data_IF_696705103760
#
_entry.id   IF_696705103760
#
_cell.length_a   1.000
_cell.length_b   1.000
_cell.length_c   1.000
_cell.angle_alpha   90.00
_cell.angle_beta   90.00
_cell.angle_gamma   90.00
#
_symmetry.space_group_name_H-M   'P 1'
#
loop_
_entity.id
_entity.type
_entity.pdbx_description
1 polymer ?
#
# COMPACT_ATOMS: atom_id res chain seq x y z
N UNK A 1 3.75 -34.80 12.88
CA UNK A 1 4.70 -34.22 12.51
C UNK A 1 4.49 -33.87 11.25
N UNK A 2 3.34 -33.85 10.68
CA UNK A 2 2.15 -33.40 9.48
C UNK A 2 2.30 -32.33 9.66
N UNK A 3 1.14 -31.92 10.85
CA UNK A 3 -0.05 -30.90 11.13
C UNK A 3 1.28 -29.55 11.30
N UNK A 4 2.55 -29.93 12.16
CA UNK A 4 3.10 -29.11 12.59
C UNK A 4 4.19 -28.44 11.09
N UNK A 5 4.39 -28.79 10.21
CA UNK A 5 4.99 -28.38 8.94
C UNK A 5 3.27 -27.78 8.07
N UNK A 6 2.14 -27.57 8.00
CA UNK A 6 1.46 -27.41 7.34
C UNK A 6 0.86 -26.10 8.25
N UNK A 7 0.75 -26.40 9.54
CA UNK A 7 1.04 -24.79 10.13
C UNK A 7 2.21 -23.57 10.15
N UNK A 8 3.14 -24.19 10.36
CA UNK A 8 4.53 -23.95 9.35
C UNK A 8 4.67 -22.99 8.29
N UNK A 9 4.01 -23.60 7.12
CA UNK A 9 3.65 -23.20 5.88
C UNK A 9 2.40 -21.71 5.95
N UNK A 10 1.57 -21.98 7.05
CA UNK A 10 0.59 -20.98 7.13
C UNK A 10 1.19 -19.77 7.66
N UNK A 11 1.76 -19.60 8.50
CA UNK A 11 2.58 -18.54 9.48
C UNK A 11 3.51 -17.84 8.50
N UNK A 12 4.37 -18.82 7.35
CA UNK A 12 5.07 -17.81 6.13
C UNK A 12 3.83 -17.16 5.35
N UNK A 13 2.58 -17.90 4.78
CA UNK A 13 1.86 -17.09 3.70
C UNK A 13 0.85 -16.13 4.23
N UNK A 14 0.75 -15.99 5.69
CA UNK A 14 0.25 -14.63 6.74
C UNK A 14 1.29 -13.41 6.72
N UNK A 15 2.70 -14.02 6.78
CA UNK A 15 3.62 -12.79 7.21
C UNK A 15 4.55 -12.05 5.82
N UNK A 16 3.93 -13.20 4.50
CA UNK A 16 4.21 -12.70 3.30
C UNK A 16 3.36 -11.92 2.88
N UNK A 17 2.05 -12.46 3.07
CA UNK A 17 0.83 -11.14 2.66
C UNK A 17 0.96 -10.10 3.12
N UNK A 18 1.46 -10.00 4.55
CA UNK A 18 1.57 -8.67 5.01
C UNK A 18 2.13 -7.71 4.63
N UNK A 19 3.81 -8.61 4.22
CA UNK A 19 4.60 -7.70 4.15
C UNK A 19 4.05 -6.98 2.38
N UNK A 20 3.31 -7.80 1.97
CA UNK A 20 2.76 -7.13 0.51
C UNK A 20 2.05 -6.02 0.78
N UNK A 21 0.86 -5.91 1.85
CA UNK A 21 -0.06 -5.01 2.05
C UNK A 21 0.41 -4.30 2.67
N UNK A 22 1.44 -3.99 3.45
CA UNK A 22 2.46 -3.11 4.00
C UNK A 22 3.00 -2.19 2.96
N UNK A 23 3.65 -2.97 2.02
CA UNK A 23 4.44 -2.32 0.43
C UNK A 23 3.33 -1.70 -0.22
N UNK A 24 2.15 -1.95 -0.52
CA UNK A 24 1.02 -1.47 -0.61
C UNK A 24 0.83 -0.08 0.12
N UNK A 25 0.81 -0.12 1.14
CA UNK A 25 0.15 0.94 1.78
C UNK A 25 1.47 2.60 1.56
N UNK A 26 2.88 1.58 2.01
CA UNK A 26 3.69 2.44 1.98
C UNK A 26 3.82 3.19 0.10
N UNK A 27 3.30 2.53 -0.70
CA UNK A 27 3.02 3.24 -1.89
C UNK A 27 2.42 4.22 -2.28
N UNK A 28 1.18 3.44 -1.66
CA UNK A 28 -0.54 4.48 -1.52
C UNK A 28 0.05 6.37 -0.86
N UNK A 29 0.27 6.10 0.33
CA UNK A 29 1.23 7.21 0.81
C UNK A 29 1.92 8.05 -0.10
N UNK A 30 3.11 7.25 -0.43
CA UNK A 30 4.19 7.99 -1.27
C UNK A 30 3.51 8.87 -2.99
N UNK A 31 2.44 7.81 -3.07
CA UNK A 31 1.96 8.72 -4.33
C UNK A 31 1.13 9.64 -3.91
N UNK A 32 -0.16 9.89 -2.59
CA UNK A 32 -0.63 10.76 -2.24
C UNK A 32 0.84 12.25 -1.90
N UNK A 33 1.91 11.63 -1.24
CA UNK A 33 2.61 12.82 -1.00
C UNK A 33 3.23 13.48 -2.37
N UNK A 34 3.21 12.51 -3.39
CA UNK A 34 4.30 13.12 -4.75
C UNK A 34 2.82 13.99 -5.63
N UNK A 35 1.86 13.60 -5.06
CA UNK A 35 0.51 14.38 -5.81
C UNK A 35 0.70 15.75 -5.18
N UNK A 36 0.59 15.53 -3.89
CA UNK A 36 0.42 16.54 -3.23
C UNK A 36 1.11 17.74 -3.50
N UNK A 37 2.84 17.53 -3.14
CA UNK A 37 3.68 18.03 -3.93
C UNK A 37 3.67 18.80 -5.58
N UNK A 38 3.33 17.96 -6.55
CA UNK A 38 2.87 18.13 -7.37
C UNK A 38 1.69 19.47 -8.10
N UNK A 39 0.81 19.28 -6.86
CA UNK A 39 -0.14 20.31 -7.02
C UNK A 39 0.53 21.76 -6.47
N UNK A 40 1.16 21.42 -5.25
CA UNK A 40 1.86 22.81 -5.02
C UNK A 40 2.46 23.41 -5.96
N UNK A 41 2.91 22.92 -6.71
CA UNK A 41 4.09 23.31 -7.80
C UNK A 41 2.99 23.67 -9.01
N UNK A 42 2.12 23.30 -9.40
CA UNK A 42 0.94 23.95 -10.08
C UNK A 42 0.08 25.05 -9.65
N UNK A 43 0.03 25.09 -8.43
CA UNK A 43 -0.43 26.38 -7.95
C UNK A 43 0.39 27.70 -8.16
N UNK A 44 1.48 27.73 -7.54
CA UNK A 44 2.43 28.35 -8.04
C UNK A 44 2.29 29.17 -9.48
N UNK A 45 2.27 28.49 -10.18
CA UNK A 45 2.49 28.72 -12.00
C UNK A 45 0.90 29.10 -12.27
N UNK A 46 0.07 28.51 -11.75
CA UNK A 46 -1.44 29.25 -12.16
C UNK A 46 -1.58 30.66 -11.30
N UNK A 47 -0.76 31.23 -10.13
CA UNK A 47 -1.27 32.16 -9.26
C UNK A 47 -0.06 33.42 -10.20
N UNK A 48 0.59 32.91 -11.00
CA UNK A 48 1.43 34.04 -11.49
C UNK A 48 1.81 34.37 -12.82
N UNK A 49 0.43 33.44 -13.43
CA UNK A 49 -0.16 34.21 -14.68
C UNK A 49 -1.47 35.36 -14.90
N UNK A 50 -1.46 35.82 -13.42
CA UNK A 50 -2.51 37.09 -13.54
C UNK A 50 -1.94 38.22 -13.44
N UNK A 51 -0.21 37.65 -13.16
CA UNK A 51 0.62 38.91 -12.47
C UNK A 51 1.91 39.04 -13.74
N UNK A 52 1.80 39.11 -14.89
CA UNK A 52 3.11 39.18 -15.28
C UNK A 52 3.57 40.48 -15.83
N UNK A 53 4.70 40.88 -15.13
CA UNK A 53 5.23 41.89 -15.86
C UNK A 53 5.58 41.74 -16.49
N UNK A 54 5.27 42.55 -17.91
CA UNK A 54 5.85 42.89 -19.18
C UNK A 54 7.46 43.92 -19.06
N UNK A 55 8.41 42.37 -18.75
CA UNK A 55 9.84 42.93 -18.70
C UNK A 55 10.51 41.88 -19.68
N UNK A 56 11.18 41.63 -20.68
CA UNK A 56 11.60 41.02 -21.38
C UNK A 56 13.02 40.68 -20.67
N UNK A 57 12.92 39.93 -19.75
CA UNK A 57 14.06 39.55 -18.63
C UNK A 57 14.21 38.14 -19.64
N UNK A 58 15.70 38.32 -20.08
CA UNK A 58 16.31 37.07 -20.84
C UNK A 58 16.09 35.37 -20.05
N UNK A 59 14.75 35.31 -19.83
CA UNK A 59 15.01 34.09 -18.84
C UNK A 59 15.65 32.03 -19.83
N UNK A 60 16.15 31.36 -19.42
CA UNK A 60 16.69 30.99 -19.93
C UNK A 60 15.48 29.49 -20.52
N UNK A 61 14.47 29.73 -20.53
CA UNK A 61 13.33 29.46 -20.66
C UNK A 61 12.02 30.45 -21.17
N UNK A 62 11.95 29.75 -22.52
CA UNK A 62 11.15 30.39 -22.95
C UNK A 62 9.17 30.60 -23.00
N UNK A 63 8.87 29.72 -22.21
CA UNK A 63 7.52 29.99 -21.83
C UNK A 63 7.35 29.47 -19.90
N UNK A 64 5.82 29.68 -19.57
CA UNK A 64 5.75 29.81 -18.13
C UNK A 64 5.68 28.12 -18.60
N UNK A 65 5.36 27.15 -19.39
CA UNK A 65 5.12 25.77 -19.32
C UNK A 65 6.07 25.10 -19.07
N UNK A 66 7.41 25.73 -19.73
CA UNK A 66 9.01 24.99 -19.60
C UNK A 66 9.37 25.27 -18.54
N UNK A 67 9.08 26.34 -17.58
CA UNK A 67 9.93 26.12 -16.22
C UNK A 67 8.68 25.57 -15.18
N UNK A 68 7.61 25.48 -15.23
CA UNK A 68 6.82 24.31 -14.71
C UNK A 68 7.42 23.16 -14.89
N UNK A 69 7.40 22.48 -16.40
CA UNK A 69 8.19 21.14 -16.50
C UNK A 69 9.68 20.93 -15.93
N UNK A 70 10.38 22.49 -15.99
CA UNK A 70 12.16 22.13 -15.03
C UNK A 70 11.81 22.08 -13.91
N UNK A 71 10.84 22.77 -13.19
CA UNK A 71 10.51 22.39 -11.51
C UNK A 71 9.91 21.18 -11.69
N UNK A 72 9.01 20.81 -12.22
CA UNK A 72 8.18 19.41 -11.99
C UNK A 72 9.00 18.00 -12.32
N UNK A 73 10.25 18.24 -13.03
CA UNK A 73 11.38 17.39 -13.24
C UNK A 73 12.71 17.18 -12.31
N UNK A 74 13.19 18.92 -11.76
CA UNK A 74 14.35 18.71 -11.28
C UNK A 74 13.95 18.81 -9.93
N UNK A 75 12.91 19.67 -9.00
CA UNK A 75 12.64 19.89 -7.76
C UNK A 75 13.07 18.52 -6.73
N UNK A 76 12.66 17.32 -7.44
CA UNK A 76 12.68 16.33 -6.55
C UNK A 76 13.91 15.43 -6.70
N UNK A 77 14.85 15.89 -7.42
CA UNK A 77 15.58 14.98 -8.16
C UNK A 77 17.24 15.33 -7.06
N UNK A 78 16.80 16.43 -6.40
CA UNK A 78 17.77 16.36 -4.95
C UNK A 78 17.52 15.62 -3.90
N UNK A 79 15.74 15.84 -3.67
CA UNK A 79 15.60 14.70 -2.37
C UNK A 79 15.98 13.32 -2.06
N UNK A 80 15.91 12.95 -3.69
CA UNK A 80 15.89 11.17 -3.54
C UNK A 80 16.70 10.89 -4.25
N UNK A 81 17.25 10.22 -2.89
CA UNK A 81 18.86 9.92 -2.24
C UNK A 81 19.13 8.62 -2.92
N UNK A 82 18.11 7.81 -3.88
CA UNK A 82 18.41 6.30 -3.97
C UNK A 82 18.49 6.08 -5.66
N UNK A 83 17.66 7.03 -6.52
CA UNK A 83 17.22 6.98 -7.77
C UNK A 83 17.62 8.00 -8.67
N UNK A 84 17.89 9.24 -8.32
CA UNK A 84 18.08 10.40 -9.38
C UNK A 84 16.80 10.66 -10.16
N UNK A 85 15.82 10.06 -9.72
CA UNK A 85 14.26 10.22 -10.30
C UNK A 85 13.33 11.68 -10.50
N UNK A 86 13.16 12.68 -11.16
CA UNK A 86 12.11 13.50 -10.77
C UNK A 86 10.97 13.09 -10.51
N UNK A 87 10.54 13.88 -9.97
CA UNK A 87 8.92 14.08 -9.16
C UNK A 87 8.04 12.98 -10.29
N UNK A 88 8.12 13.06 -11.49
CA UNK A 88 6.98 12.51 -12.62
C UNK A 88 7.45 11.51 -12.90
N UNK A 89 8.48 11.02 -12.88
CA UNK A 89 9.02 9.76 -13.32
C UNK A 89 8.93 8.47 -11.89
N UNK A 90 9.49 9.32 -10.35
CA UNK A 90 8.76 8.72 -9.10
C UNK A 90 7.96 8.57 -9.43
N UNK A 91 6.68 9.24 -9.47
CA UNK A 91 5.68 9.28 -9.35
C UNK A 91 4.74 7.75 -10.18
N UNK A 92 5.26 7.67 -11.71
CA UNK A 92 5.14 6.44 -12.62
C UNK A 92 5.77 5.14 -12.13
N UNK A 93 6.88 5.56 -11.39
CA UNK A 93 7.62 4.53 -10.76
C UNK A 93 6.83 3.78 -9.75
N UNK A 94 6.39 4.56 -8.33
CA UNK A 94 5.82 3.88 -7.65
C UNK A 94 3.98 3.56 -7.94
N UNK A 95 3.67 4.28 -9.01
CA UNK A 95 2.17 3.74 -9.30
C UNK A 95 2.32 2.58 -9.97
N UNK A 96 4.02 1.98 -10.76
CA UNK A 96 3.84 1.03 -11.59
C UNK A 96 4.12 -0.28 -10.11
N UNK A 97 4.71 0.23 -9.11
CA UNK A 97 5.47 -0.73 -7.79
C UNK A 97 3.46 -1.34 -7.35
N UNK A 98 2.27 0.03 -7.32
CA UNK A 98 1.63 -0.52 -7.10
C UNK A 98 0.88 -1.19 -7.40
N UNK A 99 0.78 -1.13 -8.83
CA UNK A 99 -0.09 -1.92 -9.45
C UNK A 99 0.37 -3.51 -9.78
N UNK A 100 1.36 -3.82 -9.73
CA UNK A 100 2.27 -5.13 -9.66
C UNK A 100 1.81 -5.78 -8.00
N UNK A 101 2.05 -4.72 -6.88
CA UNK A 101 1.51 -5.46 -5.54
C UNK A 101 0.19 -5.74 -5.68
N UNK A 102 -0.96 -4.92 -6.21
CA UNK A 102 -2.18 -5.27 -6.38
C UNK A 102 -2.23 -6.70 -7.09
N UNK A 103 -1.60 -6.74 -8.25
CA UNK A 103 -2.07 -7.85 -9.20
C UNK A 103 -1.23 -8.89 -7.89
N UNK A 104 -0.17 -9.31 -7.43
CA UNK A 104 0.42 -9.70 -6.51
C UNK A 104 -0.14 -10.57 -5.68
N UNK A 105 -1.26 -9.53 -4.70
CA UNK A 105 -2.23 -9.63 -3.60
C UNK A 105 -3.54 -9.73 -4.07
N UNK A 106 -4.16 -9.90 -5.48
CA UNK A 106 -5.31 -10.80 -5.96
C UNK A 106 -5.21 -11.95 -5.88
N UNK A 107 -3.47 -12.50 -6.57
CA UNK A 107 -2.92 -14.25 -6.82
C UNK A 107 -3.14 -14.48 -5.11
N UNK A 108 -2.65 -13.84 -4.21
CA UNK A 108 -2.72 -14.51 -2.99
C UNK A 108 -3.58 -14.81 -2.73
N UNK A 109 -4.78 -13.70 -2.50
CA UNK A 109 -6.04 -14.08 -2.15
C UNK A 109 -7.06 -15.26 -2.61
N UNK A 110 -6.79 -15.70 -3.92
CA UNK A 110 -7.07 -16.54 -4.72
C UNK A 110 -6.35 -18.26 -4.13
N UNK A 111 -5.33 -18.16 -3.76
CA UNK A 111 -4.30 -18.82 -3.10
C UNK A 111 -5.62 -19.17 -1.19
N UNK A 112 -5.43 -18.15 -0.77
CA UNK A 112 -6.09 -17.88 0.28
C UNK A 112 -7.40 -18.66 0.96
N UNK A 113 -7.86 -18.30 -0.66
CA UNK A 113 -9.67 -19.00 -0.68
C UNK A 113 -9.95 -20.45 -1.18
N UNK A 114 -8.37 -21.06 -1.45
CA UNK A 114 -8.50 -22.54 -1.61
C UNK A 114 -7.92 -23.23 -0.27
N UNK A 115 -7.26 -22.37 0.81
CA UNK A 115 -6.91 -22.98 2.42
C UNK A 115 -7.81 -23.21 3.47
N UNK A 116 -8.32 -24.37 4.02
CA UNK A 116 -9.36 -24.85 4.63
C UNK A 116 -8.56 -24.50 6.06
N UNK A 117 -9.14 -24.06 7.35
CA UNK A 117 -8.48 -24.17 8.62
C UNK A 117 -8.93 -22.78 9.29
N UNK A 118 -9.44 -22.73 10.23
CA UNK A 118 -9.63 -22.01 11.70
C UNK A 118 -8.70 -20.54 11.33
N UNK A 119 -7.55 -20.76 11.66
CA UNK A 119 -6.81 -19.84 11.38
C UNK A 119 -6.59 -19.03 9.95
N UNK A 120 -7.10 -20.23 9.08
CA UNK A 120 -7.23 -19.48 7.48
C UNK A 120 -7.80 -18.46 8.21
N UNK A 121 -9.06 -18.90 8.00
CA UNK A 121 -10.63 -18.22 8.06
C UNK A 121 -10.37 -17.09 8.89
N UNK A 122 -9.79 -17.00 10.20
CA UNK A 122 -9.63 -15.82 11.27
C UNK A 122 -8.86 -14.66 10.58
N UNK A 123 -7.75 -14.97 9.53
CA UNK A 123 -7.12 -14.18 9.14
C UNK A 123 -7.88 -13.54 7.78
N UNK A 124 -8.33 -14.34 6.71
CA UNK A 124 -9.34 -13.79 5.55
C UNK A 124 -10.61 -12.49 5.85
N UNK A 125 -11.41 -13.00 7.10
CA UNK A 125 -12.20 -12.63 7.30
C UNK A 125 -11.72 -11.33 8.52
N UNK A 126 -10.90 -10.92 9.03
CA UNK A 126 -10.02 -9.87 9.56
C UNK A 126 -9.25 -9.24 8.72
N UNK A 127 -8.48 -9.75 8.00
CA UNK A 127 -7.48 -8.67 7.38
C UNK A 127 -8.11 -8.45 6.04
N UNK A 128 -8.84 -9.45 5.04
CA UNK A 128 -9.50 -8.98 3.94
C UNK A 128 -10.37 -8.39 3.99
N UNK A 129 -11.43 -9.02 4.74
CA UNK A 129 -13.17 -8.37 4.80
C UNK A 129 -13.23 -7.04 6.19
N UNK A 130 -11.73 -6.91 6.62
CA UNK A 130 -12.11 -5.89 7.82
C UNK A 130 -12.94 -6.07 9.04
N UNK A 131 -13.00 -7.29 9.34
CA UNK A 131 -14.27 -7.93 10.32
C UNK A 131 -13.77 -7.64 11.65
N UNK A 132 -14.49 -7.02 12.49
CA UNK A 132 -14.40 -7.31 13.67
C UNK A 132 -13.97 -8.31 14.29
N UNK A 133 -12.85 -8.89 15.02
CA UNK A 133 -12.24 -10.13 15.49
C UNK A 133 -13.30 -10.69 16.44
N UNK A 134 -13.99 -10.13 16.89
CA UNK A 134 -14.88 -10.67 17.91
C UNK A 134 -16.51 -11.37 17.03
N UNK A 135 -16.60 -10.96 15.82
CA UNK A 135 -17.50 -11.11 15.38
C UNK A 135 -17.30 -12.73 13.97
N UNK A 136 -15.51 -12.22 13.73
CA UNK A 136 -15.03 -13.05 13.13
C UNK A 136 -14.95 -14.29 13.85
N UNK A 137 -14.31 -14.53 15.60
CA UNK A 137 -14.44 -16.03 16.22
C UNK A 137 -15.81 -16.11 16.23
N UNK A 138 -16.43 -15.22 16.38
CA UNK A 138 -18.45 -16.04 16.22
C UNK A 138 -18.48 -17.08 15.06
N UNK A 139 -18.56 -16.05 14.02
CA UNK A 139 -18.47 -16.65 12.77
C UNK A 139 -17.84 -18.16 12.37
N UNK A 140 -16.29 -18.29 12.96
CA UNK A 140 -15.94 -19.03 13.06
C UNK A 140 -16.56 -20.45 14.10
N UNK A 141 -16.78 -19.87 15.36
CA UNK A 141 -17.24 -20.94 15.56
C UNK A 141 -18.21 -21.69 15.26
N UNK A 142 -19.28 -20.96 14.60
CA UNK A 142 -20.29 -22.01 14.47
C UNK A 142 -19.79 -22.43 12.82
N UNK A 143 -19.36 -21.97 12.27
CA UNK A 143 -18.67 -23.02 10.86
C UNK A 143 -18.01 -23.73 11.58
N UNK A 144 -17.25 -24.38 12.31
CA UNK A 144 -16.62 -25.58 12.91
C UNK A 144 -17.05 -26.27 13.97
N UNK A 145 -18.22 -25.58 14.52
CA UNK A 145 -18.42 -26.16 15.94
C UNK A 145 -17.59 -26.24 17.11
N UNK A 146 -16.95 -25.03 17.28
CA UNK A 146 -16.14 -25.06 18.62
C UNK A 146 -16.41 -23.79 19.21
N UNK A 147 -16.36 -24.26 20.36
CA UNK A 147 -16.67 -22.55 21.45
C UNK A 147 -16.20 -21.51 21.24
N UNK A 148 -16.37 -20.39 21.24
CA UNK A 148 -15.66 -19.10 20.66
C UNK A 148 -14.41 -18.53 22.18
N UNK A 149 -14.20 -19.42 23.36
CA UNK A 149 -13.54 -19.41 24.01
C UNK A 149 -11.78 -20.34 23.09
N UNK A 150 -12.37 -21.63 22.92
CA UNK A 150 -11.55 -22.55 22.56
C UNK A 150 -10.60 -21.56 21.59
N UNK A 151 -11.45 -20.64 20.51
CA UNK A 151 -11.16 -20.32 19.06
C UNK A 151 -10.02 -19.33 19.82
N UNK A 152 -10.60 -18.14 20.44
CA UNK A 152 -9.73 -17.37 20.99
C UNK A 152 -8.59 -17.91 21.45
N UNK A 153 -8.80 -18.78 22.69
CA UNK A 153 -7.40 -19.13 23.17
C UNK A 153 -5.94 -20.21 22.20
N UNK A 154 -6.95 -21.06 21.33
CA UNK A 154 -5.96 -22.02 20.83
C UNK A 154 -5.55 -21.26 19.61
N UNK A 155 -6.55 -20.48 18.86
CA UNK A 155 -6.58 -20.24 17.20
C UNK A 155 -6.27 -18.17 17.06
N UNK A 156 -6.58 -17.82 17.48
CA UNK A 156 -6.74 -16.24 17.39
C UNK A 156 -5.51 -16.03 17.89
N UNK A 157 -4.93 -16.58 19.64
CA UNK A 157 -3.74 -15.81 20.48
C UNK A 157 -2.96 -16.23 19.13
N UNK A 158 -2.70 -17.87 18.37
CA UNK A 158 -1.38 -17.82 17.69
C UNK A 158 -1.11 -16.94 16.62
N UNK A 159 -2.56 -16.07 16.11
CA UNK A 159 -2.05 -15.62 14.70
C UNK A 159 -1.88 -14.15 14.94
N UNK A 160 -2.55 -14.00 16.48
CA UNK A 160 -2.77 -12.08 16.32
C UNK A 160 -1.63 -10.76 16.30
N UNK A 161 -0.52 -11.82 15.80
CA UNK A 161 0.61 -10.88 15.09
C UNK A 161 0.79 -10.04 14.07
N UNK A 162 -0.62 -11.40 13.15
CA UNK A 162 -0.64 -11.19 11.74
C UNK A 162 -1.77 -10.72 11.31
N UNK A 163 -2.77 -10.50 12.41
CA UNK A 163 -3.98 -9.98 12.64
C UNK A 163 -3.61 -8.06 12.44
N UNK A 164 -2.96 -7.61 13.07
CA UNK A 164 -2.48 -6.38 12.90
C UNK A 164 -1.81 -5.80 11.46
N UNK A 165 -2.35 -4.88 11.18
CA UNK A 165 -1.81 -3.83 10.01
C UNK A 165 -2.12 -2.77 10.54
#
# INVERSE_FOLDING_TARGET
>A
MYQTIKEKIHMIEFESMNNLLQKKKIAEIEIEYLNNEKEKIEAIYSDEGNNAPTNESKAPFNSEHDKKIFELTHRLAFDNKYNKMNLIERLDYVKKELEECNKEIEKRKIYFDRLEGIKNELYKMIVFEGANPSKAVETVSEMYGKSTSTIWKYYYSKIKKYLRN
#
